data_IF_321674551413
#
_entry.id   IF_321674551413
#
_cell.length_a   1.000
_cell.length_b   1.000
_cell.length_c   1.000
_cell.angle_alpha   90.00
_cell.angle_beta   90.00
_cell.angle_gamma   90.00
#
_symmetry.space_group_name_H-M   'P 1'
#
loop_
_entity.id
_entity.type
_entity.pdbx_description
1 polymer ?
#
# COMPACT_ATOMS: atom_id res chain seq x y z
N UNK A 1 -7.84 3.25 17.31
CA UNK A 1 -7.11 1.99 16.98
C UNK A 1 -8.45 1.35 16.53
N UNK A 2 -9.54 1.83 16.86
CA UNK A 2 -11.03 0.90 16.57
C UNK A 2 -11.51 1.19 15.50
N UNK A 3 -10.87 1.53 14.02
CA UNK A 3 -11.60 1.30 12.92
C UNK A 3 -10.97 0.24 11.81
N UNK A 4 -9.63 -0.18 12.29
CA UNK A 4 -9.06 -0.92 11.86
C UNK A 4 -9.29 -3.00 12.71
N UNK A 5 -9.16 -3.77 11.91
CA UNK A 5 -9.04 -5.04 12.39
C UNK A 5 -8.06 -5.25 13.64
N UNK A 6 -8.04 -6.41 14.83
CA UNK A 6 -7.45 -6.30 15.76
C UNK A 6 -6.00 -7.36 15.55
N UNK A 7 -5.91 -8.24 14.65
CA UNK A 7 -4.71 -8.78 14.68
C UNK A 7 -3.20 -8.05 13.99
N UNK A 8 -2.52 -8.79 14.77
CA UNK A 8 -0.99 -8.10 14.11
C UNK A 8 -0.94 -7.07 12.64
N UNK A 9 -1.14 -8.16 12.05
CA UNK A 9 -1.13 -7.18 10.32
C UNK A 9 -2.54 -6.80 9.84
N UNK A 10 -3.40 -6.14 10.56
CA UNK A 10 -4.07 -5.20 10.60
C UNK A 10 -4.06 -3.69 10.74
N UNK A 11 -2.95 -3.69 11.54
CA UNK A 11 -2.31 -2.63 11.40
C UNK A 11 -1.49 -2.06 10.45
N UNK A 12 -1.41 -0.88 9.89
CA UNK A 12 -0.52 -0.30 8.55
C UNK A 12 0.60 -0.28 9.00
N UNK A 13 1.15 0.14 9.86
CA UNK A 13 2.69 0.03 10.11
C UNK A 13 3.78 -1.40 10.40
N UNK A 14 2.22 -2.36 10.75
CA UNK A 14 2.92 -3.97 10.87
C UNK A 14 2.76 -4.36 9.19
N UNK A 15 1.97 -3.75 8.49
CA UNK A 15 2.06 -4.36 7.25
C UNK A 15 3.46 -3.99 6.32
N UNK A 16 3.57 -2.94 6.75
CA UNK A 16 4.63 -1.63 6.10
C UNK A 16 6.13 -2.80 6.48
N UNK A 17 6.35 -2.69 7.77
CA UNK A 17 7.24 -3.73 8.19
C UNK A 17 7.69 -5.24 7.67
N UNK A 18 6.50 -5.67 7.48
CA UNK A 18 6.81 -6.67 6.83
C UNK A 18 6.98 -6.45 5.20
N UNK A 19 6.04 -5.38 4.46
CA UNK A 19 7.11 -5.73 2.96
C UNK A 19 8.39 -5.28 3.36
N UNK A 20 8.95 -4.13 4.01
CA UNK A 20 10.24 -3.39 3.93
C UNK A 20 11.60 -4.42 4.43
N UNK A 21 10.78 -5.54 5.46
CA UNK A 21 11.58 -6.25 5.59
C UNK A 21 12.00 -7.45 4.31
N UNK A 22 10.71 -7.72 3.90
CA UNK A 22 11.43 -8.53 2.32
C UNK A 22 11.31 -8.34 1.69
N UNK A 23 11.63 -6.91 1.19
CA UNK A 23 12.43 -5.70 0.31
C UNK A 23 14.09 -5.82 0.86
N UNK A 24 13.86 -5.44 2.03
CA UNK A 24 15.65 -5.45 2.56
C UNK A 24 16.47 -7.03 2.39
N UNK A 25 15.47 -8.31 2.39
CA UNK A 25 16.17 -9.33 2.37
C UNK A 25 15.82 -9.86 0.72
N UNK A 26 15.35 -9.34 -0.14
CA UNK A 26 15.16 -9.23 -1.50
C UNK A 26 16.44 -9.05 -2.52
N UNK A 27 17.19 -7.25 -1.43
CA UNK A 27 17.72 -6.84 -1.71
C UNK A 27 19.16 -7.29 -1.36
N UNK A 28 19.50 -8.60 -0.62
CA UNK A 28 20.56 -9.89 -0.48
C UNK A 28 20.81 -8.84 1.11
N UNK A 29 20.11 -8.58 1.49
CA UNK A 29 20.55 -8.05 3.46
C UNK A 29 20.32 -9.66 4.20
N UNK A 30 21.03 -9.54 5.18
CA UNK A 30 20.81 -10.26 6.25
C UNK A 30 19.59 -10.13 7.09
N UNK A 31 18.54 -11.24 7.86
CA UNK A 31 17.71 -10.68 8.67
C UNK A 31 18.43 -9.94 9.40
N UNK A 32 19.33 -10.22 9.92
CA UNK A 32 19.84 -8.79 11.08
C UNK A 32 19.91 -7.77 10.73
N UNK A 33 20.42 -8.00 9.59
CA UNK A 33 20.69 -6.36 8.86
C UNK A 33 19.20 -5.42 8.39
N UNK A 34 18.44 -6.65 7.74
CA UNK A 34 17.03 -6.31 7.05
C UNK A 34 15.96 -5.81 8.82
N UNK A 35 16.22 -6.19 10.34
CA UNK A 35 15.94 -5.89 11.52
C UNK A 35 16.17 -4.86 11.93
N UNK A 36 18.24 -4.36 11.75
CA UNK A 36 18.70 -3.18 11.85
C UNK A 36 18.29 -1.82 10.97
N UNK A 37 17.83 -2.13 9.38
CA UNK A 37 17.20 -1.17 8.99
C UNK A 37 15.91 -1.34 9.08
N UNK A 38 14.78 -1.71 9.58
CA UNK A 38 13.43 -1.47 9.92
C UNK A 38 13.48 -0.68 11.19
N UNK A 39 14.27 -1.27 12.19
CA UNK A 39 14.75 -0.41 13.56
C UNK A 39 14.98 1.37 12.95
N UNK A 40 16.07 1.53 12.28
CA UNK A 40 16.05 2.61 12.01
C UNK A 40 15.02 2.96 11.21
N UNK A 41 14.19 3.01 10.27
CA UNK A 41 13.46 3.66 9.51
C UNK A 41 12.57 3.99 10.10
N UNK A 42 11.87 3.54 10.93
CA UNK A 42 10.85 3.30 12.43
C UNK A 42 11.50 4.15 13.49
N UNK A 43 12.53 4.70 13.51
CA UNK A 43 13.01 5.23 14.79
C UNK A 43 13.08 4.54 15.74
N UNK A 44 13.14 3.05 15.90
CA UNK A 44 13.24 2.58 17.25
C UNK A 44 15.02 1.80 17.28
N UNK A 45 15.61 2.92 16.57
CA UNK A 45 17.33 2.30 16.99
C UNK A 45 17.59 3.44 18.19
N UNK A 46 17.33 4.68 18.40
CA UNK A 46 17.44 5.45 19.90
C UNK A 46 15.92 5.46 20.46
N UNK A 47 16.32 5.58 21.46
CA UNK A 47 14.79 5.31 22.80
C UNK A 47 14.53 6.60 23.00
N UNK A 48 15.10 7.73 22.56
CA UNK A 48 15.06 8.96 22.91
C UNK A 48 14.37 10.27 22.09
N UNK A 49 15.00 9.82 20.50
CA UNK A 49 14.86 11.35 19.99
C UNK A 49 13.48 10.92 19.05
N UNK A 50 12.92 9.90 18.99
CA UNK A 50 12.24 9.71 17.68
C UNK A 50 11.03 8.49 18.28
N UNK A 51 11.33 8.17 19.85
CA UNK A 51 10.00 7.48 19.96
C UNK A 51 8.54 8.17 20.18
N UNK A 52 7.71 7.13 18.97
CA UNK A 52 6.33 7.60 19.09
C UNK A 52 5.13 6.62 20.10
N UNK A 53 6.48 6.41 21.23
CA UNK A 53 5.53 5.92 22.59
C UNK A 53 4.87 4.58 22.14
N UNK A 54 3.63 4.43 22.47
CA UNK A 54 2.58 3.35 22.45
C UNK A 54 2.59 2.91 20.78
N UNK A 55 2.70 3.86 19.67
CA UNK A 55 2.11 3.62 18.21
C UNK A 55 3.51 2.73 17.67
N UNK A 56 5.18 2.67 18.29
CA UNK A 56 6.11 1.87 18.24
C UNK A 56 5.44 0.38 18.53
N UNK A 57 4.66 0.16 19.17
CA UNK A 57 4.09 -1.24 19.78
C UNK A 57 3.77 -1.97 18.24
N UNK A 58 3.20 -1.40 17.10
CA UNK A 58 2.42 -2.11 16.10
C UNK A 58 3.59 -2.40 15.23
N UNK A 59 5.10 -2.08 14.93
CA UNK A 59 6.35 -1.83 15.06
C UNK A 59 6.64 -3.13 15.13
N UNK A 60 7.25 -3.29 16.59
CA UNK A 60 7.86 -4.28 16.91
C UNK A 60 6.84 -5.51 16.98
N UNK A 61 5.80 -5.83 16.99
CA UNK A 61 4.80 -6.88 16.87
C UNK A 61 4.47 -6.87 15.20
N UNK A 62 4.66 -6.08 14.38
CA UNK A 62 4.68 -6.99 13.13
C UNK A 62 6.17 -7.38 12.80
N UNK A 63 7.31 -6.91 13.48
CA UNK A 63 8.92 -7.51 13.24
C UNK A 63 8.85 -8.82 13.66
N UNK A 64 8.41 -9.13 15.09
CA UNK A 64 8.19 -10.35 15.37
C UNK A 64 7.74 -11.56 15.13
N UNK A 65 6.21 -10.79 14.34
CA UNK A 65 5.64 -12.08 13.55
C UNK A 65 6.41 -12.61 12.66
N UNK A 66 6.95 -11.43 11.59
CA UNK A 66 7.55 -11.71 10.50
C UNK A 66 8.77 -12.30 10.83
N UNK A 67 9.82 -12.75 12.11
CA UNK A 67 10.88 -13.06 12.45
C UNK A 67 10.14 -14.74 12.22
N UNK A 68 9.23 -14.52 13.23
CA UNK A 68 8.54 -16.31 13.77
C UNK A 68 8.48 -16.65 12.08
N UNK A 69 7.55 -16.01 11.22
CA UNK A 69 7.50 -16.82 9.89
C UNK A 69 8.47 -16.97 8.96
N UNK A 70 9.43 -16.95 8.91
CA UNK A 70 10.52 -16.37 8.35
C UNK A 70 11.73 -17.65 9.20
N UNK A 71 11.22 -18.05 10.20
CA UNK A 71 12.07 -18.85 11.21
C UNK A 71 13.19 -18.47 11.77
N UNK A 72 13.25 -16.68 11.41
CA UNK A 72 14.49 -15.81 12.48
C UNK A 72 14.35 -16.18 14.01
N UNK A 73 15.03 -15.83 14.66
CA UNK A 73 14.36 -15.17 16.44
C UNK A 73 15.81 -14.42 16.65
N UNK A 74 14.88 -12.96 16.61
CA UNK A 74 15.81 -11.93 17.39
C UNK A 74 15.30 -12.47 18.72
N UNK A 75 16.11 -12.17 19.97
CA UNK A 75 16.00 -12.54 21.47
C UNK A 75 15.64 -11.11 21.77
N UNK A 76 15.88 -10.25 21.42
CA UNK A 76 15.61 -8.47 21.83
C UNK A 76 14.48 -7.80 21.07
N UNK A 77 14.11 -8.95 20.11
CA UNK A 77 12.85 -8.46 19.53
C UNK A 77 11.62 -9.31 19.73
N UNK A 78 11.79 -10.45 20.26
CA UNK A 78 11.03 -11.27 20.81
C UNK A 78 10.72 -11.15 22.28
N UNK A 79 11.90 -10.84 22.94
CA UNK A 79 11.63 -10.07 24.91
C UNK A 79 10.67 -8.99 24.27
N UNK A 80 10.66 -7.85 23.51
CA UNK A 80 10.30 -6.41 23.46
C UNK A 80 8.52 -6.65 22.65
N UNK A 81 8.56 -7.85 22.18
CA UNK A 81 6.93 -8.23 21.67
C UNK A 81 6.04 -8.97 22.93
N UNK A 82 6.78 -9.70 23.82
CA UNK A 82 6.25 -10.12 24.46
C UNK A 82 6.20 -9.70 25.62
N UNK A 83 7.10 -8.35 26.23
CA UNK A 83 6.58 -7.35 26.85
C UNK A 83 5.11 -6.62 26.60
N UNK A 84 5.26 -6.11 24.95
CA UNK A 84 3.82 -5.71 24.30
C UNK A 84 2.51 -6.63 24.70
N UNK A 85 3.25 -7.82 24.61
CA UNK A 85 1.64 -8.88 24.66
C UNK A 85 0.86 -8.94 26.13
N UNK A 86 1.97 -8.45 27.37
CA UNK A 86 2.05 -8.29 28.92
C UNK A 86 1.62 -7.24 29.17
N UNK A 87 1.98 -6.12 28.32
CA UNK A 87 1.32 -4.69 28.69
C UNK A 87 -0.53 -4.28 28.89
N UNK A 88 -0.81 -3.77 29.61
CA UNK A 88 -2.02 -3.44 30.00
C UNK A 88 -1.92 -1.83 29.33
N UNK A 89 -0.74 -0.94 29.46
CA UNK A 89 -1.08 0.09 28.18
C UNK A 89 -1.25 0.19 26.75
N UNK A 90 -0.90 -1.67 26.00
CA UNK A 90 -1.07 -1.94 25.16
C UNK A 90 -2.59 -2.03 24.75
N UNK A 91 -3.46 -2.81 25.35
CA UNK A 91 -4.57 -2.35 25.34
C UNK A 91 -5.72 -1.23 25.62
N UNK A 92 -5.39 -0.95 26.99
CA UNK A 92 -5.85 0.62 26.90
C UNK A 92 -5.72 1.81 25.95
N UNK A 93 -4.84 1.93 25.37
CA UNK A 93 -5.22 2.45 23.76
C UNK A 93 -5.99 2.18 22.97
N UNK A 94 -6.73 1.31 22.70
CA UNK A 94 -7.67 0.59 22.31
C UNK A 94 -9.12 0.95 23.18
N UNK A 95 -10.23 0.93 21.87
CA UNK A 95 -11.74 1.08 22.34
C UNK A 95 -12.34 -0.19 22.82
N UNK A 96 -12.57 -0.14 23.87
CA UNK A 96 -13.34 -0.93 25.00
C UNK A 96 -13.98 -1.82 24.13
N UNK A 97 -14.92 -1.70 23.26
CA UNK A 97 -15.75 -2.97 22.51
C UNK A 97 -14.74 -4.17 21.37
N UNK A 98 -13.40 -3.46 21.32
CA UNK A 98 -12.09 -4.30 20.66
C UNK A 98 -11.21 -4.66 21.63
N UNK A 99 -10.93 -4.20 22.44
CA UNK A 99 -10.21 -5.09 23.84
C UNK A 99 -10.28 -6.13 24.16
N UNK A 100 -11.21 -6.69 23.67
CA UNK A 100 -11.66 -8.74 24.04
C UNK A 100 -10.96 -9.11 22.58
N UNK A 101 -11.37 -8.87 21.63
CA UNK A 101 -10.63 -9.14 20.61
C UNK A 101 -9.02 -8.77 20.02
N UNK A 102 -8.31 -7.55 20.55
CA UNK A 102 -7.25 -7.48 20.85
C UNK A 102 -6.27 -8.31 21.45
N UNK A 103 -7.13 -8.37 22.55
CA UNK A 103 -6.57 -9.54 24.07
C UNK A 103 -6.14 -10.51 23.33
N UNK A 104 -7.43 -11.43 23.24
CA UNK A 104 -6.96 -12.88 21.90
C UNK A 104 -6.18 -12.83 21.31
N UNK A 105 -6.05 -11.88 20.58
CA UNK A 105 -4.86 -11.80 19.12
C UNK A 105 -3.71 -11.93 19.67
N UNK A 106 -3.95 -11.01 20.63
CA UNK A 106 -1.93 -10.75 21.38
C UNK A 106 -1.58 -11.93 22.63
N UNK A 107 -3.10 -12.73 22.93
CA UNK A 107 -2.47 -14.08 23.79
C UNK A 107 -2.26 -15.00 22.94
N UNK A 108 -2.70 -15.16 21.37
CA UNK A 108 -2.42 -16.60 20.47
C UNK A 108 -1.15 -15.94 20.09
N UNK A 109 -0.61 -14.52 20.05
CA UNK A 109 0.52 -14.42 19.60
C UNK A 109 2.11 -14.89 20.13
N UNK A 110 1.41 -14.08 21.60
CA UNK A 110 2.32 -14.90 22.57
C UNK A 110 2.59 -15.92 22.91
N UNK A 111 1.48 -16.68 23.05
CA UNK A 111 2.15 -18.61 22.48
C UNK A 111 2.76 -18.67 21.39
N UNK A 112 2.02 -18.37 20.33
CA UNK A 112 3.10 -18.38 18.96
C UNK A 112 4.68 -18.26 19.21
N UNK A 113 4.88 -17.13 20.31
CA UNK A 113 6.54 -16.36 20.02
C UNK A 113 7.20 -17.48 21.41
N UNK A 114 6.35 -17.90 22.24
CA UNK A 114 7.06 -18.76 23.68
C UNK A 114 6.77 -20.30 22.52
N UNK A 115 5.73 -20.64 21.56
CA UNK A 115 5.93 -22.27 21.15
C UNK A 115 7.64 -22.01 20.37
N UNK A 116 8.42 -22.85 20.75
CA UNK A 116 10.02 -23.26 20.34
C UNK A 116 9.57 -23.43 18.57
N UNK A 117 10.25 -22.72 17.79
CA UNK A 117 10.03 -22.48 16.34
C UNK A 117 10.57 -24.15 15.98
N UNK A 118 9.92 -24.74 15.81
CA UNK A 118 10.41 -26.03 14.91
C UNK A 118 9.65 -26.06 13.29
N UNK A 119 10.69 -24.66 12.57
CA UNK A 119 10.85 -24.87 11.32
C UNK A 119 9.45 -25.02 10.15
N UNK A 120 9.14 -24.03 10.50
CA UNK A 120 8.27 -22.58 9.66
C UNK A 120 9.14 -22.46 8.58
N UNK A 121 8.94 -23.16 7.40
CA UNK A 121 9.41 -22.85 5.82
C UNK A 121 9.12 -21.00 5.50
N UNK A 122 10.02 -20.61 5.31
CA UNK A 122 9.80 -18.97 4.88
C UNK A 122 9.15 -19.55 3.68
N UNK A 123 7.34 -18.64 4.06
CA UNK A 123 6.80 -18.81 2.68
C UNK A 123 6.89 -17.31 2.46
N UNK A 124 7.50 -17.93 0.96
CA UNK A 124 7.91 -16.69 -0.10
C UNK A 124 6.33 -16.47 -0.28
N UNK A 125 6.03 -14.98 0.05
CA UNK A 125 5.05 -14.02 -0.41
C UNK A 125 6.35 -13.41 -1.30
N UNK A 126 5.49 -13.37 -2.81
CA UNK A 126 5.94 -12.09 -3.68
C UNK A 126 6.28 -10.77 -3.29
N UNK A 127 6.85 -10.23 -2.72
CA UNK A 127 7.38 -8.92 -2.87
C UNK A 127 6.32 -7.68 -3.63
N UNK A 128 5.22 -6.78 -2.73
CA UNK A 128 4.86 -5.94 -3.87
C UNK A 128 5.66 -5.19 -5.25
N UNK A 129 6.83 -5.34 -5.22
CA UNK A 129 8.11 -5.04 -6.05
C UNK A 129 7.92 -6.19 -7.16
N UNK A 130 8.27 -7.29 -6.53
CA UNK A 130 7.77 -8.69 -7.37
C UNK A 130 6.87 -8.54 -8.48
N UNK A 131 5.35 -8.03 -7.39
CA UNK A 131 4.35 -8.05 -8.36
C UNK A 131 4.39 -7.09 -9.99
N UNK A 132 5.17 -5.76 -9.20
CA UNK A 132 5.25 -4.89 -10.42
C UNK A 132 6.51 -5.08 -11.05
N UNK A 133 7.50 -6.26 -10.94
CA UNK A 133 8.77 -6.39 -11.56
C UNK A 133 8.37 -6.99 -12.55
N UNK A 134 6.95 -7.73 -12.83
CA UNK A 134 6.11 -8.22 -14.34
C UNK A 134 5.95 -7.37 -14.85
N UNK A 135 5.47 -6.06 -14.67
CA UNK A 135 5.31 -5.25 -15.58
C UNK A 135 6.25 -4.73 -16.08
N UNK A 136 7.56 -4.99 -15.44
CA UNK A 136 8.64 -4.26 -16.00
C UNK A 136 9.26 -5.27 -16.49
N UNK A 137 9.13 -6.63 -17.09
CA UNK A 137 9.31 -7.37 -18.67
C UNK A 137 8.47 -7.85 -19.15
N UNK A 138 6.75 -7.05 -19.37
CA UNK A 138 6.17 -6.82 -20.03
C UNK A 138 6.57 -6.01 -21.26
N UNK A 139 6.35 -6.56 -23.13
CA UNK A 139 6.15 -5.64 -23.97
C UNK A 139 5.89 -3.96 -23.70
N UNK A 140 6.40 -2.83 -24.14
CA UNK A 140 5.98 -1.99 -24.11
C UNK A 140 3.99 -1.49 -24.24
N UNK A 141 3.18 -2.23 -25.27
CA UNK A 141 2.46 -2.51 -25.72
C UNK A 141 1.60 -3.05 -24.65
N UNK A 142 1.69 -3.93 -23.42
CA UNK A 142 1.28 -4.71 -22.26
C UNK A 142 1.18 -3.66 -21.41
N UNK A 143 2.06 -2.74 -20.86
CA UNK A 143 2.40 -1.92 -20.11
C UNK A 143 1.23 -0.16 -20.38
N UNK A 144 1.35 -0.47 -21.63
CA UNK A 144 -0.08 1.18 -22.20
C UNK A 144 -1.09 0.19 -22.09
N UNK A 145 -1.83 -1.18 -22.19
CA UNK A 145 -3.03 -1.91 -22.38
C UNK A 145 -3.44 -1.43 -20.47
N UNK A 146 -2.36 -1.93 -19.37
CA UNK A 146 -2.12 -1.60 -17.72
C UNK A 146 -2.72 -0.52 -17.36
N UNK A 147 -1.55 0.34 -18.12
CA UNK A 147 -2.11 2.04 -17.99
C UNK A 147 -3.02 2.94 -18.38
N UNK A 148 -3.81 2.00 -19.43
CA UNK A 148 -5.16 2.64 -20.00
C UNK A 148 -6.17 1.71 -19.12
N UNK A 149 -6.13 0.83 -19.08
CA UNK A 149 -7.33 0.41 -18.03
C UNK A 149 -7.34 0.79 -16.16
N UNK A 150 -6.06 1.32 -15.84
CA UNK A 150 -6.45 2.44 -14.40
C UNK A 150 -6.65 3.18 -14.74
N UNK A 151 -6.17 3.93 -15.86
CA UNK A 151 -6.89 5.21 -16.31
C UNK A 151 -8.43 5.41 -16.59
N UNK A 152 -9.04 4.12 -16.99
CA UNK A 152 -10.62 4.12 -17.45
C UNK A 152 -11.34 4.02 -16.23
N UNK A 153 -10.53 2.83 -15.21
CA UNK A 153 -11.18 2.46 -14.31
C UNK A 153 -11.20 3.87 -13.19
N UNK A 154 -10.33 4.79 -13.02
CA UNK A 154 -10.05 5.99 -12.47
C UNK A 154 -11.07 7.24 -12.68
N UNK A 155 -10.77 6.76 -14.32
CA UNK A 155 -12.26 7.69 -14.85
C UNK A 155 -13.50 7.55 -13.91
N UNK A 156 -14.20 6.31 -14.25
CA UNK A 156 -15.33 5.82 -13.87
C UNK A 156 -15.92 6.12 -12.39
N UNK A 157 -14.34 5.90 -11.40
CA UNK A 157 -14.30 6.35 -10.15
C UNK A 157 -15.26 7.72 -10.17
N UNK A 158 -14.22 9.03 -10.51
CA UNK A 158 -14.01 10.08 -10.44
C UNK A 158 -15.43 10.30 -11.13
N UNK A 159 -15.80 10.25 -12.38
CA UNK A 159 -16.99 10.13 -12.75
C UNK A 159 -18.61 9.62 -12.06
N UNK A 160 -18.69 8.75 -11.56
CA UNK A 160 -19.31 8.45 -10.06
C UNK A 160 -19.44 9.55 -8.93
N UNK A 161 -18.07 9.47 -8.53
CA UNK A 161 -18.33 10.39 -7.17
C UNK A 161 -18.16 12.33 -7.70
N UNK A 162 -18.15 12.68 -8.94
CA UNK A 162 -19.11 14.46 -8.83
C UNK A 162 -19.50 14.17 -10.29
N UNK A 163 -20.87 13.80 -10.06
CA UNK A 163 -21.95 13.89 -11.34
C UNK A 163 -22.34 15.73 -11.76
N UNK A 164 -21.48 16.14 -10.70
CA UNK A 164 -22.28 17.83 -10.94
C UNK A 164 -21.37 18.64 -11.76
N UNK A 165 -19.92 17.93 -11.76
CA UNK A 165 -18.97 18.85 -12.71
C UNK A 165 -18.95 18.23 -14.05
N UNK A 166 -19.23 16.98 -14.26
CA UNK A 166 -19.81 17.00 -16.19
C UNK A 166 -20.84 17.40 -16.78
N UNK A 167 -21.74 18.06 -15.80
CA UNK A 167 -22.85 18.31 -16.56
C UNK A 167 -22.88 20.15 -16.86
N UNK A 168 -21.34 20.64 -17.00
CA UNK A 168 -21.45 21.91 -16.95
C UNK A 168 -20.37 22.09 -18.19
N UNK A 169 -19.15 21.41 -18.39
CA UNK A 169 -17.96 21.17 -18.60
C UNK A 169 -18.43 20.29 -20.70
N UNK A 170 -19.39 20.06 -20.78
CA UNK A 170 -19.40 19.38 -22.10
C UNK A 170 -19.80 20.07 -22.80
N UNK A 171 -20.84 21.15 -22.52
CA UNK A 171 -21.09 21.88 -23.36
C UNK A 171 -20.40 22.95 -24.23
N UNK A 172 -19.60 23.24 -23.73
CA UNK A 172 -18.37 24.53 -24.26
C UNK A 172 -17.21 23.37 -25.77
N UNK A 173 -17.41 22.32 -25.42
CA UNK A 173 -16.28 21.44 -25.82
C UNK A 173 -17.45 20.85 -27.36
N UNK A 174 -18.26 20.71 -27.01
CA UNK A 174 -19.54 20.61 -28.56
C UNK A 174 -19.79 21.63 -29.21
N UNK A 175 -20.20 22.78 -28.47
CA UNK A 175 -19.86 24.38 -29.37
C UNK A 175 -18.77 24.49 -30.19
N UNK A 176 -17.59 24.27 -29.65
CA UNK A 176 -16.37 24.17 -30.32
C UNK A 176 -16.17 23.26 -31.50
N UNK A 177 -16.25 22.47 -31.13
CA UNK A 177 -16.49 21.23 -32.08
C UNK A 177 -17.45 21.66 -33.25
N UNK A 178 -18.36 21.92 -32.90
CA UNK A 178 -19.91 22.58 -33.80
C UNK A 178 -19.18 23.60 -35.03
N UNK A 179 -18.21 24.73 -34.45
CA UNK A 179 -18.25 26.10 -34.28
C UNK A 179 -17.06 25.73 -35.50
N UNK A 180 -15.83 25.03 -35.16
CA UNK A 180 -14.79 24.49 -35.70
C UNK A 180 -14.85 23.62 -37.04
N UNK A 181 -15.78 22.63 -37.19
CA UNK A 181 -16.70 22.13 -38.29
C UNK A 181 -17.51 22.83 -39.27
N UNK A 182 -17.83 23.76 -38.13
CA UNK A 182 -18.91 24.98 -39.89
C UNK A 182 -18.11 25.52 -40.34
N UNK A 183 -16.55 26.19 -39.08
CA UNK A 183 -15.64 27.32 -40.23
C UNK A 183 -14.86 26.12 -41.52
N UNK A 184 -14.23 25.13 -41.38
CA UNK A 184 -13.67 24.09 -42.23
C UNK A 184 -14.59 24.47 -43.43
N UNK A 185 -15.55 23.78 -43.24
CA UNK A 185 -16.69 23.46 -44.18
C UNK A 185 -16.79 24.69 -45.29
N UNK A 186 -16.90 25.66 -44.87
CA UNK A 186 -16.96 27.15 -45.27
C UNK A 186 -16.14 27.54 -46.13
N UNK A 187 -14.41 27.32 -45.49
CA UNK A 187 -13.21 27.18 -46.34
C UNK A 187 -12.85 26.44 -47.23
N UNK A 188 -13.42 24.99 -47.40
CA UNK A 188 -12.80 24.02 -48.30
C UNK A 188 -13.81 23.26 -49.09
N UNK A 189 -14.96 23.56 -48.95
CA UNK A 189 -16.23 22.34 -49.27
C UNK A 189 -17.18 23.37 -50.44
N UNK A 190 -17.28 24.56 -50.82
CA UNK A 190 -17.69 25.72 -51.98
C UNK A 190 -16.79 26.12 -53.08
N UNK A 191 -16.51 25.21 -53.78
CA UNK A 191 -15.46 26.05 -54.93
C UNK A 191 -16.35 27.09 -55.96
N UNK A 192 -15.36 28.28 -55.54
CA UNK A 192 -16.20 29.33 -56.53
C UNK A 192 -15.98 28.99 -57.77
N UNK A 193 -17.18 28.69 -58.51
CA UNK A 193 -16.85 28.66 -59.66
C UNK A 193 -17.09 29.59 -60.30
N UNK A 194 -15.75 30.17 -61.32
CA UNK A 194 -15.52 31.21 -62.14
C UNK A 194 -14.19 30.83 -62.78
N UNK A 195 -14.93 30.06 -63.99
CA UNK A 195 -14.37 29.71 -65.66
C UNK A 195 -14.59 30.28 -66.54
N UNK A 196 -14.23 31.19 -67.21
CA UNK A 196 -13.63 32.26 -68.46
C UNK A 196 -14.64 31.30 -69.54
N UNK A 197 -15.96 31.50 -69.91
CA UNK A 197 -15.69 31.03 -71.72
C UNK A 197 -14.34 32.32 -72.43
N UNK A 198 -14.08 31.78 -73.36
CA UNK A 198 -13.06 32.50 -74.38
C UNK A 198 -13.90 34.07 -75.45
#
# INVERSE_FOLDING_TARGET
MGSWGTEIFDNDDALDVRGDFEEHLAEGATPEEATARIRRDFGLADRSLHSRGAEDNDVWLGLAAVHHERGHSSPAVVARALAIVESREELERWFEEDRPARAAALAEFGRVLQGANPGVRPQRTPSFRASIEHLRRMPWWARLLVATLISVGLFLVLRAWVPSVFAVAMWPLFAWAAYTGRTIRHRFILPGGSTHKG
#
